data_IF_334995594027
#
_entry.id   IF_334995594027
#
_cell.length_a   1.000
_cell.length_b   1.000
_cell.length_c   1.000
_cell.angle_alpha   90.00
_cell.angle_beta   90.00
_cell.angle_gamma   90.00
#
_symmetry.space_group_name_H-M   'P 1'
#
loop_
_entity.id
_entity.type
_entity.pdbx_description
1 polymer ?
#
# COMPACT_ATOMS: atom_id res chain seq x y z
N UNK A 1 17.97 -27.83 0.85
CA UNK A 1 17.88 -26.85 -0.28
C UNK A 1 17.17 -27.16 -1.46
N UNK A 2 15.91 -27.17 -1.41
CA UNK A 2 15.72 -27.11 -2.64
C UNK A 2 15.67 -26.71 -4.09
N UNK A 3 16.58 -27.30 -4.81
CA UNK A 3 16.85 -26.20 -6.43
C UNK A 3 15.95 -26.11 -7.08
N UNK A 4 15.12 -25.20 -7.32
CA UNK A 4 13.82 -25.14 -7.69
C UNK A 4 14.47 -24.08 -8.83
N UNK A 5 15.61 -23.18 -9.06
CA UNK A 5 16.02 -22.34 -9.58
C UNK A 5 17.75 -23.25 -10.60
N UNK A 6 17.57 -23.44 -12.01
CA UNK A 6 18.67 -23.84 -12.72
C UNK A 6 19.94 -22.84 -12.36
N UNK A 7 21.45 -22.89 -12.25
CA UNK A 7 22.47 -22.40 -11.92
C UNK A 7 22.33 -21.42 -12.99
N UNK A 8 21.73 -21.32 -14.27
CA UNK A 8 22.10 -20.04 -15.45
C UNK A 8 20.72 -19.00 -14.92
N UNK A 9 19.90 -19.18 -14.07
CA UNK A 9 19.04 -18.14 -13.61
C UNK A 9 19.24 -17.95 -12.20
N UNK A 10 19.97 -18.22 -11.63
CA UNK A 10 20.18 -17.83 -10.32
C UNK A 10 20.54 -16.33 -9.86
N UNK A 11 21.17 -16.13 -10.70
CA UNK A 11 21.46 -14.60 -11.01
C UNK A 11 20.62 -13.14 -11.11
N UNK A 12 19.48 -13.41 -11.89
CA UNK A 12 18.33 -12.70 -11.58
C UNK A 12 17.09 -12.91 -10.87
N UNK A 13 16.68 -13.82 -9.72
CA UNK A 13 16.40 -13.75 -8.80
C UNK A 13 16.15 -12.62 -7.74
N UNK A 14 17.33 -11.81 -7.22
CA UNK A 14 17.62 -11.08 -6.83
C UNK A 14 16.45 -9.70 -7.20
N UNK A 15 16.42 -9.65 -8.54
CA UNK A 15 16.64 -8.46 -9.19
C UNK A 15 14.67 -8.63 -9.50
N UNK A 16 14.41 -9.64 -9.80
CA UNK A 16 13.17 -10.14 -10.22
C UNK A 16 11.59 -10.48 -8.84
N UNK A 17 12.41 -11.08 -8.21
CA UNK A 17 11.62 -11.31 -6.86
C UNK A 17 11.26 -9.69 -6.53
N UNK A 18 11.87 -8.76 -5.51
CA UNK A 18 11.48 -8.00 -5.29
C UNK A 18 10.62 -7.24 -5.93
N UNK A 19 10.83 -6.94 -7.40
CA UNK A 19 10.15 -6.23 -8.45
C UNK A 19 8.25 -6.72 -8.54
N UNK A 20 8.67 -8.24 -8.25
CA UNK A 20 7.16 -9.05 -8.28
C UNK A 20 6.20 -8.66 -7.28
N UNK A 21 6.93 -8.62 -5.86
CA UNK A 21 6.16 -7.88 -4.82
C UNK A 21 6.31 -6.89 -4.77
N UNK A 22 7.00 -5.98 -5.20
CA UNK A 22 6.73 -4.20 -5.27
C UNK A 22 5.32 -4.38 -5.98
N UNK A 23 5.50 -4.65 -7.34
CA UNK A 23 3.91 -4.77 -8.54
C UNK A 23 2.63 -5.06 -7.45
N UNK A 24 2.83 -5.81 -6.98
CA UNK A 24 2.06 -6.73 -5.63
C UNK A 24 1.44 -6.12 -5.09
N UNK A 25 1.81 -5.04 -4.09
CA UNK A 25 2.26 -3.98 -3.31
C UNK A 25 1.52 -2.92 -3.76
N UNK A 26 1.90 -2.53 -4.82
CA UNK A 26 1.68 -1.23 -5.22
C UNK A 26 0.25 -1.60 -6.03
N UNK A 27 0.03 -2.85 -6.43
CA UNK A 27 -1.81 -2.73 -6.96
C UNK A 27 -2.58 -2.68 -5.49
N UNK A 28 -2.11 -3.36 -4.60
CA UNK A 28 -2.81 -3.09 -3.23
C UNK A 28 -3.20 -1.81 -2.83
N UNK A 29 -1.90 -0.88 -2.85
CA UNK A 29 -2.34 0.38 -2.49
C UNK A 29 -3.35 1.05 -3.50
N UNK A 30 -3.23 0.56 -5.07
CA UNK A 30 -3.89 1.20 -5.37
C UNK A 30 -5.67 1.07 -5.41
N UNK A 31 -5.44 -0.49 -5.26
CA UNK A 31 -7.28 -0.07 -4.92
C UNK A 31 -7.38 0.03 -4.10
N UNK A 32 -6.86 0.04 -2.52
CA UNK A 32 -7.41 0.71 -1.64
C UNK A 32 -7.41 2.17 -1.08
N UNK A 33 -6.86 2.80 -2.34
CA UNK A 33 -6.98 4.14 -2.35
C UNK A 33 -8.20 4.86 -3.16
N UNK A 34 -8.42 3.88 -4.03
CA UNK A 34 -9.85 3.81 -4.72
C UNK A 34 -11.00 3.98 -3.80
N UNK A 35 -10.61 3.02 -2.97
CA UNK A 35 -12.12 2.44 -2.03
C UNK A 35 -11.52 3.20 -0.69
N UNK A 36 -10.83 4.24 -0.46
CA UNK A 36 -11.13 4.80 0.36
C UNK A 36 -11.87 6.58 -0.43
N UNK A 37 -11.35 6.81 -1.65
CA UNK A 37 -11.61 7.84 -2.20
C UNK A 37 -13.25 7.83 -2.51
N UNK A 38 -13.74 6.44 -3.00
CA UNK A 38 -15.20 5.85 -2.73
C UNK A 38 -15.62 6.36 -1.73
N UNK A 39 -15.21 6.39 -0.48
CA UNK A 39 -15.78 6.36 0.61
C UNK A 39 -16.19 7.73 1.09
N UNK A 40 -14.60 8.96 0.67
CA UNK A 40 -14.64 10.12 0.96
C UNK A 40 -15.81 10.50 -0.19
N UNK A 41 -16.08 10.48 -1.30
CA UNK A 41 -17.32 10.66 -1.83
C UNK A 41 -18.65 10.24 -1.46
N UNK A 42 -18.81 9.21 -1.23
CA UNK A 42 -19.34 8.66 -0.37
C UNK A 42 -20.47 9.61 1.02
N UNK A 43 -19.64 9.73 2.17
CA UNK A 43 -19.52 10.58 2.75
C UNK A 43 -19.96 12.30 2.45
N UNK A 44 -19.58 13.00 1.24
CA UNK A 44 -19.90 13.62 0.51
C UNK A 44 -21.64 14.07 0.28
N UNK A 45 -21.69 12.39 -0.19
CA UNK A 45 -23.16 12.54 -0.98
C UNK A 45 -24.42 12.83 0.19
N UNK A 46 -23.65 12.28 1.54
CA UNK A 46 -24.71 11.54 2.90
C UNK A 46 -25.00 13.17 3.30
N UNK A 47 -23.70 13.88 3.45
CA UNK A 47 -23.56 15.00 3.59
C UNK A 47 -24.67 16.13 2.88
N UNK A 48 -24.18 16.12 1.73
CA UNK A 48 -25.18 16.99 1.02
C UNK A 48 -26.89 16.63 0.77
N UNK A 49 -27.36 15.67 0.84
CA UNK A 49 -28.95 14.96 1.64
C UNK A 49 -29.45 15.37 3.06
N UNK A 50 -28.32 16.42 3.91
CA UNK A 50 -28.61 16.22 5.59
C UNK A 50 -28.48 14.68 6.35
N UNK A 51 -28.12 13.86 6.06
CA UNK A 51 -27.66 12.40 6.83
C UNK A 51 -27.13 12.71 7.62
N UNK A 52 -25.80 13.27 7.41
CA UNK A 52 -24.59 13.82 7.88
C UNK A 52 -23.41 14.76 8.22
N UNK A 53 -23.01 15.40 8.69
CA UNK A 53 -21.96 16.51 8.88
C UNK A 53 -20.41 15.99 8.33
N UNK A 54 -19.91 16.82 7.45
CA UNK A 54 -18.44 16.81 7.36
C UNK A 54 -17.62 16.64 8.30
N UNK A 55 -16.36 15.63 9.04
CA UNK A 55 -15.71 16.29 10.18
C UNK A 55 -14.78 17.40 9.18
N UNK A 56 -14.34 18.10 10.56
CA UNK A 56 -13.51 19.07 10.90
C UNK A 56 -12.01 18.63 10.22
N UNK A 57 -11.26 19.00 9.74
CA UNK A 57 -9.37 19.11 10.04
C UNK A 57 -9.05 18.64 11.10
N UNK A 58 -9.50 19.18 12.42
CA UNK A 58 -9.04 18.67 13.79
C UNK A 58 -9.66 17.32 14.22
N UNK A 59 -10.57 16.88 14.25
CA UNK A 59 -11.26 15.72 14.00
C UNK A 59 -10.49 14.62 13.15
N UNK A 60 -10.36 14.76 11.98
CA UNK A 60 -9.52 14.02 10.49
C UNK A 60 -8.27 13.99 11.12
N UNK A 61 -7.35 15.01 11.41
CA UNK A 61 -5.88 15.09 12.34
C UNK A 61 -5.85 14.24 13.84
N UNK A 62 -6.82 13.98 14.50
CA UNK A 62 -7.08 13.70 16.07
C UNK A 62 -7.43 12.05 15.64
N UNK A 63 -8.32 11.86 14.23
CA UNK A 63 -8.40 10.11 14.35
C UNK A 63 -7.04 9.72 13.65
N UNK A 64 -6.35 10.25 13.17
CA UNK A 64 -5.27 10.02 12.18
C UNK A 64 -4.21 9.74 13.31
N UNK A 65 -3.94 10.63 14.15
CA UNK A 65 -3.24 10.50 15.32
C UNK A 65 -3.40 9.62 15.96
N UNK A 66 -4.68 9.13 16.54
CA UNK A 66 -5.03 7.87 17.45
C UNK A 66 -4.48 6.75 16.41
N UNK A 67 -4.95 6.40 15.14
CA UNK A 67 -4.86 5.12 14.52
C UNK A 67 -3.60 4.61 13.50
N UNK A 68 -3.05 5.86 13.40
CA UNK A 68 -1.73 5.84 12.57
C UNK A 68 -0.78 4.77 13.65
N UNK A 69 -0.26 5.23 15.07
CA UNK A 69 0.57 4.96 15.77
C UNK A 69 -0.16 3.08 16.04
N UNK A 70 -1.18 3.05 15.76
CA UNK A 70 -1.12 1.50 15.97
C UNK A 70 -1.70 0.96 14.64
N UNK A 71 -1.54 1.47 13.59
CA UNK A 71 -1.21 0.93 12.35
C UNK A 71 0.46 0.79 12.30
N UNK A 72 1.27 1.76 12.44
CA UNK A 72 2.63 1.49 12.79
C UNK A 72 3.19 0.17 13.24
N UNK A 73 2.61 -0.04 14.70
CA UNK A 73 3.12 -0.42 15.36
C UNK A 73 2.75 -1.91 14.85
N UNK A 74 1.31 -2.50 14.43
CA UNK A 74 1.39 -3.41 13.26
C UNK A 74 2.26 -3.56 11.67
N UNK A 75 2.40 -2.73 11.17
CA UNK A 75 3.20 -2.59 9.88
C UNK A 75 4.56 -2.84 10.15
N UNK A 76 5.28 -2.19 11.07
CA UNK A 76 6.85 -1.76 11.37
C UNK A 76 7.09 -3.16 11.39
N UNK A 77 6.71 -4.58 11.25
CA UNK A 77 7.35 -5.95 11.59
C UNK A 77 7.65 -6.43 9.82
N UNK A 78 6.51 -5.40 9.33
CA UNK A 78 6.54 -6.03 8.02
C UNK A 78 7.67 -5.02 6.65
N UNK A 79 8.49 -4.51 7.19
CA UNK A 79 9.25 -3.61 6.72
C UNK A 79 10.83 -4.15 6.97
N UNK A 80 10.41 -5.35 7.74
CA UNK A 80 12.20 -6.26 7.39
C UNK A 80 11.55 -7.05 6.19
N UNK A 81 10.70 -7.79 6.38
CA UNK A 81 10.24 -8.57 5.11
C UNK A 81 10.06 -7.87 3.86
N UNK A 82 9.93 -7.17 3.67
CA UNK A 82 9.87 -6.13 2.15
C UNK A 82 10.94 -5.82 2.25
N UNK A 83 11.32 -5.90 0.69
CA UNK A 83 12.71 -5.37 0.09
C UNK A 83 12.28 -3.88 -0.10
N UNK A 84 12.21 -2.74 0.87
CA UNK A 84 12.19 -1.81 0.02
C UNK A 84 13.17 -0.75 -0.44
N UNK A 85 14.02 -0.71 0.06
CA UNK A 85 15.46 -0.32 -0.15
C UNK A 85 15.87 -0.80 -1.54
N UNK A 86 15.01 -1.54 -2.30
CA UNK A 86 15.83 -2.04 -3.31
C UNK A 86 15.04 -1.19 -4.74
N UNK A 87 15.58 -0.64 -5.44
CA UNK A 87 16.03 0.00 -6.76
C UNK A 87 14.31 -0.96 -7.27
N UNK A 88 14.44 -1.99 -7.48
CA UNK A 88 13.85 -2.94 -8.58
C UNK A 88 12.51 -3.26 -8.01
N UNK A 89 12.44 -3.26 -6.26
CA UNK A 89 11.21 -3.26 -5.74
C UNK A 89 9.93 -1.68 -5.73
N UNK A 90 10.99 -1.11 -5.88
CA UNK A 90 10.34 0.56 -6.15
C UNK A 90 9.90 0.65 -7.60
N UNK A 91 10.25 0.47 -8.43
CA UNK A 91 10.09 0.20 -9.77
C UNK A 91 8.57 -0.43 -9.69
N UNK A 92 8.65 -1.97 -9.29
CA UNK A 92 7.46 -2.36 -9.33
C UNK A 92 6.11 -1.69 -8.98
N UNK A 93 6.33 -1.32 -7.25
CA UNK A 93 5.63 -0.77 -6.69
C UNK A 93 5.26 0.53 -7.14
N UNK A 94 6.21 1.43 -8.04
CA UNK A 94 5.53 2.22 -8.65
C UNK A 94 4.97 2.01 -9.81
N UNK A 95 5.25 0.87 -10.68
CA UNK A 95 4.17 0.35 -12.02
C UNK A 95 2.73 -0.39 -11.22
N UNK A 96 3.05 -0.59 -10.59
CA UNK A 96 1.48 -1.32 -9.55
C UNK A 96 0.86 -0.42 -9.39
N UNK A 97 1.32 0.70 -8.71
CA UNK A 97 0.46 2.02 -8.31
C UNK A 97 -0.23 2.55 -9.80
N UNK A 98 1.33 2.94 -10.41
CA UNK A 98 0.33 3.74 -11.51
C UNK A 98 -1.01 2.55 -12.53
N UNK A 99 -0.76 1.48 -12.70
CA UNK A 99 -1.53 0.66 -13.41
C UNK A 99 -2.94 -0.34 -12.93
N UNK A 100 -2.59 -0.71 -11.84
CA UNK A 100 -3.62 -1.26 -10.43
C UNK A 100 -4.89 0.11 -10.11
#
# INVERSE_FOLDING_TARGET
MINFVPPEYAWIVPVIVPFIIGLIVGVVIKKTLKLVLALIILLIVLAAVGYTQLPTFEEIASAALKYLPMLWAEASPLINILPYSSLTFLLGLALGLWKG
#
